data_IF_979422890515
#
_entry.id   IF_979422890515
#
_cell.length_a   1.000
_cell.length_b   1.000
_cell.length_c   1.000
_cell.angle_alpha   90.00
_cell.angle_beta   90.00
_cell.angle_gamma   90.00
#
_symmetry.space_group_name_H-M   'P 1'
#
loop_
_entity.id
_entity.type
_entity.pdbx_description
1 polymer ?
#
# COMPACT_ATOMS: atom_id res chain seq x y z
N UNK A 1 22.74 -19.86 4.88
CA UNK A 1 21.96 -18.92 3.75
C UNK A 1 22.01 -17.38 4.40
N UNK A 2 22.35 -16.24 3.75
CA UNK A 2 22.72 -14.98 4.42
C UNK A 2 21.15 -14.52 3.97
N UNK A 3 20.51 -14.07 4.68
CA UNK A 3 18.90 -13.45 4.75
C UNK A 3 19.41 -12.30 3.65
N UNK A 4 18.55 -11.93 2.60
CA UNK A 4 18.57 -10.95 1.65
C UNK A 4 18.47 -9.58 3.08
N UNK A 5 18.83 -8.35 2.62
CA UNK A 5 18.67 -7.27 3.46
C UNK A 5 16.85 -6.91 3.45
N UNK A 6 16.61 -6.55 4.06
CA UNK A 6 15.36 -5.69 4.26
C UNK A 6 15.13 -4.57 3.32
N UNK A 7 13.81 -4.86 2.53
CA UNK A 7 13.40 -3.52 1.56
C UNK A 7 12.75 -3.17 2.20
N UNK A 8 12.66 -1.94 2.08
CA UNK A 8 11.64 -0.51 2.80
C UNK A 8 11.41 0.23 1.52
N UNK A 9 9.96 0.51 1.74
CA UNK A 9 9.68 2.09 1.21
C UNK A 9 9.62 2.75 2.09
N UNK A 10 10.22 4.14 1.60
CA UNK A 10 9.89 5.37 2.06
C UNK A 10 8.94 6.07 1.27
N UNK A 11 8.26 5.98 2.94
CA UNK A 11 6.31 6.82 2.26
C UNK A 11 6.76 8.24 2.54
N UNK A 12 6.80 9.33 1.80
CA UNK A 12 6.18 10.86 2.05
C UNK A 12 5.23 11.36 1.39
N UNK A 13 5.22 12.55 1.82
CA UNK A 13 3.56 13.27 1.13
C UNK A 13 3.76 12.73 -0.50
N UNK A 14 4.85 13.34 -1.28
CA UNK A 14 4.59 13.40 -2.32
C UNK A 14 5.85 12.80 -2.88
N UNK A 15 6.77 12.19 -2.59
CA UNK A 15 8.40 11.32 -3.38
C UNK A 15 8.60 10.24 -2.16
N UNK A 16 8.06 8.97 -3.19
CA UNK A 16 8.35 7.84 -2.46
C UNK A 16 10.38 7.88 -2.55
N UNK A 17 10.53 6.65 -1.45
CA UNK A 17 12.17 6.19 -1.66
C UNK A 17 11.91 4.66 -1.94
N UNK A 18 12.12 4.13 -3.16
CA UNK A 18 12.03 2.68 -3.24
C UNK A 18 13.42 2.30 -3.87
N UNK A 19 13.59 1.02 -3.62
CA UNK A 19 14.02 0.00 -3.41
C UNK A 19 15.24 0.26 -5.23
N UNK A 20 15.92 0.22 -6.14
CA UNK A 20 15.61 0.60 -7.03
C UNK A 20 16.08 -0.99 -7.90
N UNK A 21 16.00 -1.92 -7.18
CA UNK A 21 15.80 -3.47 -7.55
C UNK A 21 14.47 -3.83 -7.52
N UNK A 22 13.48 -2.76 -7.28
CA UNK A 22 12.37 -3.06 -7.25
C UNK A 22 11.26 -2.76 -8.17
N UNK A 23 12.41 -1.68 -9.17
CA UNK A 23 11.87 -0.45 -10.15
C UNK A 23 11.34 -1.32 -11.47
N UNK A 24 10.77 -0.92 -12.34
CA UNK A 24 10.44 -1.59 -13.69
C UNK A 24 10.95 -0.31 -14.44
N UNK A 25 11.81 -0.71 -14.99
CA UNK A 25 12.17 0.59 -16.49
C UNK A 25 11.46 0.82 -17.33
N UNK A 26 11.32 1.68 -17.71
CA UNK A 26 10.39 2.04 -18.76
C UNK A 26 11.75 2.79 -19.95
N UNK A 27 12.33 3.00 -19.76
CA UNK A 27 13.32 3.69 -20.91
C UNK A 27 14.95 3.37 -20.38
N UNK A 28 15.78 3.21 -21.67
CA UNK A 28 16.88 2.70 -22.00
C UNK A 28 18.22 3.93 -21.41
N UNK A 29 17.92 5.23 -21.15
CA UNK A 29 18.45 6.19 -20.45
C UNK A 29 18.80 6.04 -18.86
N UNK A 30 17.88 5.94 -18.52
CA UNK A 30 17.45 5.72 -17.52
C UNK A 30 17.92 4.49 -16.94
N UNK A 31 18.09 3.65 -17.45
CA UNK A 31 18.27 2.44 -17.03
C UNK A 31 19.71 2.35 -16.26
N UNK A 32 20.35 2.56 -16.98
CA UNK A 32 21.99 2.53 -16.30
C UNK A 32 21.96 3.22 -14.81
N UNK A 33 21.60 4.43 -14.77
CA UNK A 33 21.95 5.22 -13.78
C UNK A 33 21.20 4.73 -12.63
N UNK A 34 20.05 3.61 -12.78
CA UNK A 34 19.04 3.20 -11.84
C UNK A 34 19.66 1.36 -11.62
N UNK A 35 20.12 1.17 -12.46
CA UNK A 35 21.29 -0.41 -12.56
C UNK A 35 22.11 -0.14 -11.03
N UNK A 36 22.64 0.59 -11.27
CA UNK A 36 23.86 1.34 -9.92
C UNK A 36 23.25 1.62 -8.83
N UNK A 37 22.21 2.05 -8.97
CA UNK A 37 21.37 2.89 -7.91
C UNK A 37 20.95 1.71 -6.63
N UNK A 38 21.02 2.08 -5.31
CA UNK A 38 20.25 1.44 -4.35
C UNK A 38 19.01 1.54 -4.26
N UNK A 39 18.49 3.20 -4.32
CA UNK A 39 17.54 3.59 -3.84
C UNK A 39 16.58 4.92 -5.13
N UNK A 40 15.63 4.77 -5.58
CA UNK A 40 15.43 6.32 -6.42
C UNK A 40 14.33 7.10 -5.74
N UNK A 41 14.41 8.25 -6.19
CA UNK A 41 13.04 8.83 -5.95
C UNK A 41 11.62 8.79 -7.01
N UNK A 42 11.07 8.11 -6.58
CA UNK A 42 9.84 8.26 -7.42
C UNK A 42 8.40 9.50 -6.58
N UNK A 43 7.98 10.08 -7.88
CA UNK A 43 6.81 10.92 -7.53
C UNK A 43 5.90 9.74 -7.52
N UNK A 44 4.98 9.96 -6.23
CA UNK A 44 3.80 9.36 -5.63
C UNK A 44 2.78 9.71 -6.65
N UNK A 45 2.01 10.83 -7.54
CA UNK A 45 1.41 10.82 -8.06
C UNK A 45 1.27 10.18 -9.37
N UNK A 46 1.70 9.56 -10.20
CA UNK A 46 2.17 9.10 -11.36
C UNK A 46 3.22 8.19 -11.72
N UNK A 47 4.18 7.76 -10.47
CA UNK A 47 5.07 6.87 -10.18
C UNK A 47 6.18 7.00 -11.12
N UNK A 48 6.61 8.26 -11.60
CA UNK A 48 8.22 8.84 -12.30
C UNK A 48 8.81 8.80 -11.66
N UNK A 49 9.92 8.25 -11.97
CA UNK A 49 11.64 8.14 -11.54
C UNK A 49 11.36 9.65 -11.91
N UNK A 50 12.25 10.19 -10.55
CA UNK A 50 13.05 11.37 -10.38
C UNK A 50 14.17 11.66 -10.69
N UNK A 51 14.82 10.41 -9.62
CA UNK A 51 16.45 10.67 -9.25
C UNK A 51 16.79 8.96 -9.12
N UNK A 52 17.85 8.82 -9.26
CA UNK A 52 18.49 7.39 -8.70
C UNK A 52 19.32 7.92 -7.18
N UNK A 53 19.34 7.57 -6.36
CA UNK A 53 20.55 7.45 -5.13
C UNK A 53 20.92 5.82 -4.82
N UNK A 54 22.62 6.28 -4.63
CA UNK A 54 23.13 5.59 -4.75
C UNK A 54 24.75 5.60 -3.83
N UNK A 55 25.88 5.11 -3.90
CA UNK A 55 27.13 5.19 -2.93
C UNK A 55 27.68 6.82 -3.62
N UNK A 56 27.55 6.81 -4.74
CA UNK A 56 28.06 8.69 -5.67
C UNK A 56 27.16 9.13 -4.94
N UNK A 57 25.94 9.63 -4.71
CA UNK A 57 24.79 10.46 -3.67
C UNK A 57 23.65 10.54 -4.61
N UNK A 58 22.97 11.12 -4.64
CA UNK A 58 21.79 11.04 -6.04
C UNK A 58 22.30 11.94 -7.10
N UNK A 59 21.72 11.57 -8.24
CA UNK A 59 21.84 11.42 -9.38
C UNK A 59 20.53 11.46 -9.61
N UNK A 60 20.04 12.88 -10.87
CA UNK A 60 18.77 13.59 -11.02
C UNK A 60 18.94 12.96 -12.30
N UNK A 61 17.75 11.93 -12.75
CA UNK A 61 16.61 12.26 -13.54
C UNK A 61 16.09 12.62 -14.40
N UNK A 62 15.47 14.10 -14.28
CA UNK A 62 14.89 14.96 -14.61
C UNK A 62 15.39 16.36 -14.77
N UNK A 63 15.78 16.88 -15.66
CA UNK A 63 16.07 18.86 -15.67
C UNK A 63 15.92 19.41 -14.18
N UNK A 64 14.35 19.18 -13.98
CA UNK A 64 13.94 19.80 -13.04
C UNK A 64 13.62 19.71 -11.59
N UNK A 65 14.49 19.24 -11.24
CA UNK A 65 14.66 17.77 -10.12
C UNK A 65 14.28 18.70 -8.75
N UNK A 66 15.06 19.64 -8.98
CA UNK A 66 15.49 20.91 -7.79
C UNK A 66 13.61 21.53 -7.32
N UNK A 67 12.44 21.62 -8.53
CA UNK A 67 11.73 22.46 -8.26
C UNK A 67 10.73 21.58 -8.08
N UNK A 68 10.69 20.08 -7.92
CA UNK A 68 9.55 18.90 -7.46
C UNK A 68 9.07 19.29 -6.02
N UNK A 69 7.75 19.61 -5.93
CA UNK A 69 7.05 19.39 -4.43
C UNK A 69 7.50 18.07 -3.65
N UNK A 70 7.84 18.27 -2.38
CA UNK A 70 8.32 17.30 -1.48
C UNK A 70 9.66 16.85 -1.28
N UNK A 71 10.81 17.31 -2.55
CA UNK A 71 11.87 16.76 -2.96
C UNK A 71 12.95 17.06 -1.32
N UNK A 72 12.43 18.58 -0.69
CA UNK A 72 13.09 18.37 1.00
C UNK A 72 13.08 17.42 1.47
N UNK A 73 11.74 16.81 1.90
CA UNK A 73 11.53 15.90 2.60
C UNK A 73 11.82 14.45 2.28
N UNK A 74 11.66 14.59 0.90
CA UNK A 74 12.22 13.05 0.59
C UNK A 74 14.05 12.79 0.50
N UNK A 75 14.44 14.18 0.52
CA UNK A 75 16.11 13.82 0.47
C UNK A 75 16.60 13.74 2.13
N UNK A 76 15.79 14.86 3.06
CA UNK A 76 15.70 14.66 4.59
C UNK A 76 15.76 13.15 5.11
N UNK A 77 14.73 12.50 4.23
CA UNK A 77 14.26 10.48 4.35
C UNK A 77 15.43 9.95 3.80
N UNK A 78 16.26 9.96 3.34
CA UNK A 78 17.65 9.32 2.87
C UNK A 78 18.48 8.94 3.66
N UNK A 79 18.82 9.79 5.29
CA UNK A 79 19.45 9.55 5.83
C UNK A 79 18.91 8.07 6.74
N UNK A 80 17.52 7.82 6.71
CA UNK A 80 16.90 7.00 7.48
C UNK A 80 17.13 5.59 6.88
N UNK A 81 17.47 5.32 5.29
CA UNK A 81 17.72 4.30 4.62
C UNK A 81 19.17 4.15 4.73
N UNK A 82 19.86 5.30 5.43
CA UNK A 82 21.65 4.61 5.52
C UNK A 82 21.77 4.51 6.77
N UNK A 83 20.33 4.61 7.79
CA UNK A 83 20.88 4.17 9.19
C UNK A 83 20.78 2.59 9.47
N UNK A 84 21.49 2.04 10.26
CA UNK A 84 21.64 0.77 10.70
C UNK A 84 20.80 -0.35 10.73
N UNK A 85 19.37 0.32 11.37
CA UNK A 85 18.68 -0.40 11.21
C UNK A 85 17.17 1.13 11.04
N UNK A 86 16.51 0.97 9.81
CA UNK A 86 16.00 1.61 9.53
C UNK A 86 14.29 1.38 10.11
N UNK A 87 14.56 -0.08 10.56
CA UNK A 87 12.66 0.26 10.88
C UNK A 87 12.77 0.64 12.47
N UNK A 88 13.87 0.60 13.04
CA UNK A 88 14.23 1.33 14.53
C UNK A 88 14.17 3.04 14.35
N UNK A 89 14.39 3.06 12.88
CA UNK A 89 14.31 4.80 13.10
C UNK A 89 12.67 5.68 13.63
N UNK A 90 13.19 7.14 13.94
CA UNK A 90 11.96 7.57 14.14
C UNK A 90 11.07 7.62 12.99
N UNK A 91 11.63 7.52 11.95
CA UNK A 91 10.80 7.65 10.80
C UNK A 91 9.20 6.25 10.89
N UNK A 92 10.26 4.67 11.09
CA UNK A 92 9.70 3.93 11.26
C UNK A 92 7.99 4.11 12.50
N UNK A 93 8.19 4.65 12.88
CA UNK A 93 7.28 5.11 13.86
C UNK A 93 6.27 6.29 13.94
N UNK A 94 6.27 6.78 12.68
CA UNK A 94 5.34 7.96 12.03
C UNK A 94 4.49 7.60 10.88
N UNK A 95 3.90 8.64 11.06
CA UNK A 95 2.74 8.76 9.78
C UNK A 95 2.65 10.12 9.22
N UNK A 96 2.36 10.12 7.75
CA UNK A 96 1.69 11.02 7.51
C UNK A 96 0.86 11.92 7.86
N UNK A 97 0.62 13.13 7.98
CA UNK A 97 -0.79 13.96 8.55
C UNK A 97 -1.88 14.06 7.45
N UNK A 98 -2.39 14.12 8.26
CA UNK A 98 -4.28 13.98 6.97
C UNK A 98 -5.20 15.07 6.56
N UNK A 99 -4.30 16.58 7.36
CA UNK A 99 -5.23 17.66 6.63
C UNK A 99 -4.96 17.78 5.09
N UNK A 100 -4.49 17.25 4.35
CA UNK A 100 -4.53 17.61 2.94
C UNK A 100 -5.52 16.99 2.68
N UNK A 101 -5.41 15.28 2.71
CA UNK A 101 -7.23 14.76 2.62
C UNK A 101 -8.56 14.98 3.17
N UNK A 102 -8.35 15.48 4.24
CA UNK A 102 -9.70 16.13 4.87
C UNK A 102 -9.88 16.94 4.00
N UNK A 103 -9.23 17.96 3.78
CA UNK A 103 -9.40 18.85 2.89
C UNK A 103 -10.17 19.12 1.13
N UNK A 104 -8.97 18.00 0.83
CA UNK A 104 -9.62 17.30 -0.26
C UNK A 104 -11.02 16.11 -0.50
N UNK A 105 -11.05 15.80 1.34
CA UNK A 105 -12.40 14.97 0.69
C UNK A 105 -14.12 15.88 0.56
N UNK A 106 -13.36 17.44 1.24
CA UNK A 106 -14.62 18.30 1.62
C UNK A 106 -14.80 19.02 0.07
N UNK A 107 -13.54 18.98 -0.62
CA UNK A 107 -13.71 19.37 -1.91
C UNK A 107 -14.15 18.13 -3.10
N UNK A 108 -14.25 16.95 -2.54
CA UNK A 108 -15.78 15.78 -2.99
C UNK A 108 -16.87 16.22 -2.83
N UNK A 109 -17.15 16.60 -1.55
CA UNK A 109 -18.36 16.79 -1.31
C UNK A 109 -18.71 15.85 0.19
N UNK A 110 -17.58 14.98 0.48
CA UNK A 110 -17.90 13.87 1.19
C UNK A 110 -18.63 14.27 2.75
N UNK A 111 -19.61 13.61 3.33
CA UNK A 111 -19.89 14.80 4.80
C UNK A 111 -19.00 14.78 5.98
N UNK A 112 -19.16 15.89 6.44
CA UNK A 112 -18.11 15.87 7.80
C UNK A 112 -18.64 14.32 8.90
N UNK A 113 -19.85 14.18 8.82
CA UNK A 113 -20.03 12.61 9.66
C UNK A 113 -19.77 11.08 9.07
N UNK A 114 -18.94 11.37 7.90
CA UNK A 114 -18.49 10.14 7.20
C UNK A 114 -18.19 9.27 7.86
N UNK A 115 -17.24 9.21 8.51
CA UNK A 115 -16.31 8.26 9.72
C UNK A 115 -17.14 8.17 10.66
N UNK A 116 -18.31 8.57 11.20
CA UNK A 116 -18.67 8.60 12.07
C UNK A 116 -20.34 7.40 11.51
N UNK A 117 -20.87 7.77 10.40
CA UNK A 117 -22.01 7.07 9.82
C UNK A 117 -21.59 5.72 9.38
N UNK A 118 -20.38 5.51 8.25
CA UNK A 118 -19.78 4.67 7.97
C UNK A 118 -18.97 3.65 8.90
N UNK A 119 -18.83 4.05 10.30
CA UNK A 119 -17.65 3.44 10.85
C UNK A 119 -16.33 3.21 10.26
N UNK A 120 -16.03 3.73 9.22
CA UNK A 120 -15.07 3.79 8.69
C UNK A 120 -14.10 5.09 9.67
N UNK A 121 -13.12 4.65 10.35
CA UNK A 121 -11.98 5.28 10.68
C UNK A 121 -10.91 5.75 9.66
N UNK A 122 -10.73 7.11 10.34
CA UNK A 122 -9.24 7.33 9.43
C UNK A 122 -8.29 6.75 9.82
N UNK A 123 -7.53 6.45 8.79
CA UNK A 123 -6.13 5.64 8.85
C UNK A 123 -4.99 7.02 8.21
N UNK A 124 -4.18 7.23 8.58
CA UNK A 124 -2.65 7.87 8.59
C UNK A 124 -2.12 6.89 7.76
N UNK A 125 -0.62 7.10 6.74
CA UNK A 125 -0.26 6.59 6.15
C UNK A 125 1.06 6.39 6.64
N UNK A 126 1.97 5.01 6.69
CA UNK A 126 2.84 4.68 7.38
C UNK A 126 4.27 5.74 6.37
N UNK A 127 5.08 6.11 7.41
CA UNK A 127 6.26 6.80 6.43
C UNK A 127 7.38 5.26 6.20
N UNK A 128 6.98 4.23 6.92
CA UNK A 128 7.92 3.46 6.51
C UNK A 128 7.22 1.80 6.28
N UNK A 129 7.36 1.54 5.23
CA UNK A 129 6.63 -0.40 4.84
C UNK A 129 7.87 -1.03 4.32
N UNK A 130 7.53 -2.45 4.61
CA UNK A 130 8.16 -3.31 4.42
C UNK A 130 7.67 -4.12 3.20
N UNK A 131 8.53 -4.46 2.23
CA UNK A 131 8.33 -5.05 0.89
C UNK A 131 7.70 -6.84 0.99
N UNK A 132 6.68 -6.84 1.10
CA UNK A 132 5.91 -8.20 1.43
C UNK A 132 5.97 -9.67 -0.10
N UNK A 133 6.64 -8.84 -0.82
CA UNK A 133 6.49 -9.92 -1.45
C UNK A 133 6.04 -8.94 -3.07
N UNK A 134 5.59 -9.81 -4.44
CA UNK A 134 5.22 -9.43 -4.88
C UNK A 134 3.66 -10.14 -5.40
N UNK A 135 2.64 -8.75 -5.63
CA UNK A 135 1.20 -9.08 -6.19
C UNK A 135 1.05 -9.98 -7.54
N UNK A 136 -0.33 -10.50 -7.77
CA UNK A 136 -0.01 -11.47 -9.00
C UNK A 136 0.04 -10.78 -10.42
N UNK A 137 0.13 -9.43 -10.36
CA UNK A 137 0.47 -7.98 -11.28
C UNK A 137 2.14 -8.31 -11.38
N UNK A 138 2.71 -8.82 -10.27
CA UNK A 138 4.36 -9.04 -10.22
C UNK A 138 4.46 -7.59 -9.93
N UNK A 139 4.00 -6.77 -9.37
CA UNK A 139 4.00 -5.26 -8.80
C UNK A 139 4.56 -5.49 -6.93
N UNK A 140 5.25 -4.99 -6.40
CA UNK A 140 6.01 -4.66 -5.28
C UNK A 140 4.54 -4.93 -4.38
N UNK A 141 4.93 -5.20 -3.39
CA UNK A 141 3.76 -5.24 -2.31
C UNK A 141 3.95 -4.38 -1.12
N UNK A 142 4.12 -3.99 -0.31
CA UNK A 142 4.12 -3.29 0.69
C UNK A 142 3.10 -3.33 1.89
N UNK A 143 3.35 -3.46 2.70
CA UNK A 143 3.14 -3.74 4.37
C UNK A 143 3.88 -2.93 4.77
N UNK A 144 2.80 -3.07 6.42
CA UNK A 144 3.46 -2.58 7.52
C UNK A 144 4.55 -3.57 8.52
N UNK A 145 5.55 -3.58 8.78
CA UNK A 145 6.64 -4.53 8.77
C UNK A 145 6.04 -5.43 9.69
N UNK A 146 4.91 -5.40 10.88
CA UNK A 146 4.16 -6.94 11.24
C UNK A 146 3.39 -7.54 10.28
N UNK A 147 2.39 -6.78 9.62
CA UNK A 147 1.44 -7.64 8.62
C UNK A 147 2.51 -8.03 7.68
N UNK A 148 3.32 -7.57 7.10
CA UNK A 148 4.12 -8.34 6.12
C UNK A 148 5.21 -9.58 7.01
N UNK A 149 4.91 -9.91 8.13
CA UNK A 149 5.78 -11.06 8.47
C UNK A 149 4.39 -11.88 8.74
N UNK A 150 3.36 -11.57 9.57
CA UNK A 150 1.89 -12.07 9.58
C UNK A 150 1.48 -12.92 8.20
N UNK A 151 2.01 -11.63 6.68
CA UNK A 151 1.26 -12.14 5.41
C UNK A 151 2.40 -13.32 4.74
N UNK A 152 3.28 -13.40 5.51
CA UNK A 152 4.64 -14.20 5.00
C UNK A 152 4.65 -15.40 5.80
N UNK A 153 3.97 -15.53 6.64
CA UNK A 153 3.77 -16.72 7.74
C UNK A 153 2.24 -17.33 7.49
N UNK A 154 1.38 -16.63 6.70
CA UNK A 154 0.27 -17.33 6.45
C UNK A 154 -0.04 -17.85 5.27
N UNK A 155 1.22 -17.28 4.41
CA UNK A 155 1.27 -18.20 2.76
C UNK A 155 2.23 -19.07 3.23
N UNK A 156 2.85 -19.20 4.08
CA UNK A 156 3.59 -20.52 3.88
C UNK A 156 2.72 -21.67 4.69
N UNK A 157 2.12 -21.36 5.53
CA UNK A 157 1.05 -22.02 6.29
C UNK A 157 -0.12 -22.56 5.23
N UNK A 158 -0.02 -22.04 4.33
CA UNK A 158 -1.23 -22.24 3.41
C UNK A 158 -0.70 -23.14 2.22
N UNK A 159 0.57 -22.67 2.22
CA UNK A 159 0.75 -23.62 1.29
C UNK A 159 1.49 -25.37 1.84
N UNK A 160 2.07 -25.25 3.07
CA UNK A 160 1.66 -26.47 3.78
C UNK A 160 0.64 -27.69 3.46
N UNK A 161 -0.65 -26.66 3.66
CA UNK A 161 -1.64 -27.36 3.18
C UNK A 161 -2.37 -27.35 1.92
N UNK A 162 -1.41 -27.29 1.11
CA UNK A 162 -1.78 -27.67 -0.35
C UNK A 162 -2.84 -26.27 -1.11
N UNK A 163 -2.50 -25.25 0.05
CA UNK A 163 -3.43 -23.99 -0.37
C UNK A 163 -2.52 -22.70 -0.86
N UNK A 164 -2.98 -22.62 -2.41
CA UNK A 164 -1.68 -21.25 -2.82
C UNK A 164 -2.50 -19.73 -2.01
N UNK A 165 -2.28 -18.91 -1.72
CA UNK A 165 -2.78 -17.78 -1.60
C UNK A 165 -1.16 -16.34 -2.21
N UNK A 166 -2.07 -15.95 -3.48
CA UNK A 166 -1.65 -14.49 -3.89
C UNK A 166 -2.36 -13.45 -3.82
N UNK A 167 -1.19 -12.30 -3.40
CA UNK A 167 -1.76 -10.93 -3.01
C UNK A 167 -2.11 -10.30 -4.34
N UNK A 168 -3.47 -9.69 -4.35
CA UNK A 168 -4.27 -8.85 -5.49
C UNK A 168 -3.44 -7.10 -5.14
N UNK A 169 -3.65 -6.67 -4.18
CA UNK A 169 -3.14 -5.10 -3.60
C UNK A 169 -3.04 -5.37 -2.10
N UNK A 170 -2.45 -4.00 -1.99
CA UNK A 170 -1.42 -4.48 -0.55
C UNK A 170 -1.42 -2.53 -0.36
N UNK A 171 -0.57 -2.33 0.49
CA UNK A 171 -0.69 -0.50 0.82
C UNK A 171 -1.41 0.19 -0.63
N UNK A 172 -1.72 1.48 -0.21
CA UNK A 172 -2.46 2.10 -0.98
C UNK A 172 -2.39 3.55 -0.58
N UNK A 173 -1.69 4.28 -0.92
CA UNK A 173 -1.59 5.88 -0.61
C UNK A 173 -3.33 6.54 -0.91
N UNK A 174 -3.30 7.62 0.29
CA UNK A 174 -4.66 8.33 -0.01
C UNK A 174 -4.51 9.32 -1.59
N UNK A 175 -3.00 9.74 -1.91
CA UNK A 175 -3.23 10.54 -3.42
C UNK A 175 -3.25 9.07 -4.36
N UNK A 176 -3.15 7.94 -3.95
CA UNK A 176 -3.78 6.85 -4.98
C UNK A 176 -5.05 6.50 -4.84
N UNK A 177 -6.01 6.24 -4.22
CA UNK A 177 -7.52 6.58 -3.61
C UNK A 177 -8.11 7.17 -4.47
N UNK A 178 -7.68 9.37 -3.75
CA UNK A 178 -7.82 10.07 -4.67
C UNK A 178 -7.96 9.91 -6.04
N UNK A 179 -7.12 8.99 -7.07
CA UNK A 179 -6.71 9.17 -8.36
C UNK A 179 -7.94 8.01 -8.42
N UNK A 180 -8.56 6.84 -8.04
CA UNK A 180 -9.71 6.25 -8.05
C UNK A 180 -11.06 6.86 -8.25
N UNK A 181 -10.96 8.04 -7.43
CA UNK A 181 -11.97 8.63 -7.47
C UNK A 181 -12.24 9.54 -8.59
N UNK A 182 -11.33 10.02 -8.86
CA UNK A 182 -11.16 11.07 -9.85
C UNK A 182 -11.78 10.84 -11.23
N UNK A 183 -11.11 9.39 -11.71
CA UNK A 183 -11.54 8.38 -12.67
C UNK A 183 -12.65 7.82 -12.69
N UNK A 184 -13.60 7.61 -11.47
CA UNK A 184 -15.05 7.36 -11.31
C UNK A 184 -15.81 8.76 -11.18
N UNK A 185 -15.09 9.69 -11.09
CA UNK A 185 -16.31 10.75 -11.05
C UNK A 185 -15.90 10.98 -13.11
N UNK A 186 -14.82 10.61 -13.75
CA UNK A 186 -14.31 11.04 -14.87
C UNK A 186 -15.50 10.11 -15.71
N UNK A 187 -16.11 8.78 -15.14
CA UNK A 187 -16.82 7.97 -16.32
C UNK A 187 -18.36 7.97 -15.36
N UNK A 188 -18.33 9.37 -14.62
CA UNK A 188 -19.89 9.80 -14.28
C UNK A 188 -20.47 9.33 -12.67
N UNK A 189 -19.89 8.44 -12.51
CA UNK A 189 -20.44 7.95 -11.21
C UNK A 189 -20.48 8.99 -10.32
N UNK A 190 -21.84 9.01 -9.32
CA UNK A 190 -22.22 9.98 -8.21
C UNK A 190 -21.06 9.53 -7.11
N UNK A 191 -20.73 10.69 -6.25
CA UNK A 191 -20.08 10.02 -4.62
C UNK A 191 -20.39 8.82 -3.95
N UNK A 192 -21.69 8.92 -3.74
CA UNK A 192 -22.62 7.67 -3.30
C UNK A 192 -22.35 6.26 -4.19
N UNK A 193 -22.14 6.27 -5.53
CA UNK A 193 -22.18 5.18 -6.40
C UNK A 193 -21.24 4.70 -6.16
N UNK A 194 -19.97 5.27 -5.96
CA UNK A 194 -18.27 5.52 -5.66
C UNK A 194 -18.22 4.66 -4.23
N UNK A 195 -18.80 5.63 -3.17
CA UNK A 195 -18.38 5.14 -1.88
C UNK A 195 -18.98 3.49 -1.37
N UNK A 196 -19.55 2.65 -2.32
CA UNK A 196 -20.69 1.66 -1.94
C UNK A 196 -19.39 0.95 -2.22
N UNK A 197 -18.61 0.87 -2.79
CA UNK A 197 -17.08 -0.21 -3.62
C UNK A 197 -15.80 0.37 -3.03
N UNK A 198 -15.64 1.67 -2.82
CA UNK A 198 -15.04 2.09 -2.27
C UNK A 198 -14.84 3.09 -0.94
N UNK A 199 -14.12 2.79 0.03
CA UNK A 199 -13.82 3.96 0.78
C UNK A 199 -13.39 5.07 0.39
N UNK A 200 -13.47 6.20 1.24
CA UNK A 200 -13.15 7.80 0.78
C UNK A 200 -11.34 7.63 1.40
N UNK A 201 -11.12 8.90 0.25
CA UNK A 201 -9.36 8.54 0.88
C UNK A 201 -9.56 9.33 2.33
N UNK A 202 -8.17 8.16 2.70
CA UNK A 202 -8.41 8.36 4.15
C UNK A 202 -9.08 7.19 5.19
N UNK A 203 -10.16 6.45 4.58
CA UNK A 203 -10.69 5.67 5.32
C UNK A 203 -10.85 4.60 4.46
N UNK A 204 -9.93 4.33 3.80
CA UNK A 204 -9.73 2.47 3.08
C UNK A 204 -8.64 1.94 4.49
N UNK A 205 -8.57 1.01 4.45
CA UNK A 205 -8.01 -0.14 5.63
C UNK A 205 -6.06 -0.02 4.84
N UNK A 206 -6.30 0.03 3.50
CA UNK A 206 -4.85 -0.11 2.88
C UNK A 206 -4.22 1.03 3.35
N UNK A 207 -4.46 1.80 3.27
CA UNK A 207 -3.47 3.16 4.16
C UNK A 207 -3.01 2.98 5.12
N UNK A 208 -3.39 2.41 5.95
CA UNK A 208 -2.59 1.52 7.26
C UNK A 208 -1.27 0.80 6.89
N UNK A 209 -1.22 0.20 5.38
CA UNK A 209 -0.42 -0.62 5.65
C UNK A 209 -0.80 -2.11 5.68
N UNK A 210 -1.60 -2.37 6.75
CA UNK A 210 -2.07 -3.68 7.04
C UNK A 210 -3.14 -4.55 6.50
N UNK A 211 -4.04 -3.93 5.33
CA UNK A 211 -4.85 -4.58 4.34
C UNK A 211 -4.18 -5.43 3.37
N UNK A 212 -4.72 -6.68 3.44
CA UNK A 212 -4.10 -7.05 1.85
C UNK A 212 -5.63 -7.76 1.02
N UNK A 213 -5.68 -7.67 -0.21
CA UNK A 213 -6.29 -8.10 -0.85
C UNK A 213 -5.78 -9.78 -1.37
N UNK A 214 -6.72 -10.69 -1.22
CA UNK A 214 -6.41 -12.06 -1.47
C UNK A 214 -7.10 -12.65 -2.62
N UNK A 215 -6.27 -13.25 -3.37
CA UNK A 215 -6.92 -14.26 -4.53
C UNK A 215 -6.09 -15.82 -4.16
N UNK A 216 -6.55 -16.57 -5.79
CA UNK A 216 -5.70 -17.79 -5.98
C UNK A 216 -5.23 -18.12 -6.78
N UNK A 217 -4.59 -19.03 -7.24
CA UNK A 217 -4.05 -19.11 -9.30
C UNK A 217 -5.15 -19.53 -9.67
N UNK A 218 -5.75 -18.98 -11.45
CA UNK A 218 -6.48 -19.54 -11.71
C UNK A 218 -7.99 -18.86 -11.46
N UNK A 219 -8.54 -17.97 -10.60
CA UNK A 219 -9.49 -17.31 -10.13
C UNK A 219 -9.31 -15.53 -10.44
N UNK A 220 -10.65 -14.70 -10.63
CA UNK A 220 -10.54 -13.53 -11.13
C UNK A 220 -10.78 -12.24 -9.98
N UNK A 221 -10.06 -11.57 -9.85
CA UNK A 221 -9.32 -10.95 -8.25
C UNK A 221 -10.24 -10.10 -7.98
N UNK A 222 -10.54 -9.95 -6.95
CA UNK A 222 -11.45 -8.90 -6.13
C UNK A 222 -12.82 -9.06 -6.96
N UNK A 223 -13.18 -10.62 -6.92
CA UNK A 223 -14.67 -10.88 -7.51
C UNK A 223 -15.02 -11.85 -5.98
N UNK A 224 -16.75 -11.78 -5.85
CA UNK A 224 -17.34 -12.53 -4.94
C UNK A 224 -16.97 -13.67 -4.73
N UNK A 225 -16.61 -14.69 -6.35
CA UNK A 225 -16.64 -15.56 -6.87
C UNK A 225 -15.22 -16.44 -6.28
N UNK A 226 -14.20 -15.61 -5.22
CA UNK A 226 -13.38 -15.70 -4.75
C UNK A 226 -13.92 -17.21 -3.22
N UNK A 227 -15.22 -16.66 -2.91
CA UNK A 227 -15.67 -17.35 -1.85
C UNK A 227 -15.72 -18.22 -2.27
N UNK A 228 -16.02 -18.83 -3.54
CA UNK A 228 -16.20 -20.17 -3.46
C UNK A 228 -14.77 -21.23 -3.78
N UNK A 229 -14.22 -20.58 -2.99
CA UNK A 229 -12.35 -21.19 -3.67
C UNK A 229 -12.08 -21.94 -2.27
N UNK A 230 -11.11 -22.94 -2.72
CA UNK A 230 -10.48 -23.24 -1.11
C UNK A 230 -9.60 -22.37 -0.48
N UNK A 231 -9.15 -21.80 -1.29
CA UNK A 231 -8.01 -20.68 -0.32
C UNK A 231 -9.52 -19.71 0.35
N UNK A 232 -10.25 -19.54 0.01
CA UNK A 232 -11.37 -18.59 0.95
C UNK A 232 -11.64 -19.24 2.07
N UNK A 233 -11.92 -20.80 1.90
CA UNK A 233 -12.39 -21.99 2.76
C UNK A 233 -11.42 -22.01 3.84
N UNK A 234 -10.34 -21.85 3.28
CA UNK A 234 -8.60 -21.58 3.95
C UNK A 234 -8.97 -20.68 4.89
N UNK A 235 -8.60 -19.65 4.47
CA UNK A 235 -8.67 -18.05 5.08
C UNK A 235 -9.44 -18.02 6.41
N UNK A 236 -11.03 -18.34 5.96
CA UNK A 236 -12.21 -18.39 6.91
C UNK A 236 -11.57 -19.58 8.30
N UNK A 237 -10.98 -20.61 8.42
CA UNK A 237 -10.51 -21.41 9.33
C UNK A 237 -9.28 -21.01 10.19
N UNK A 238 -8.50 -19.99 9.44
CA UNK A 238 -7.03 -20.06 9.64
C UNK A 238 -6.33 -18.78 9.97
N UNK A 239 -6.75 -17.92 8.89
CA UNK A 239 -6.61 -16.62 8.97
C UNK A 239 -6.01 -15.74 10.36
N UNK A 240 -6.95 -15.85 10.94
CA UNK A 240 -7.24 -15.25 12.24
C UNK A 240 -5.70 -15.87 13.35
N UNK A 241 -5.26 -17.07 13.07
CA UNK A 241 -3.98 -17.65 13.78
C UNK A 241 -2.66 -16.56 13.30
N UNK A 242 -3.11 -16.09 12.46
CA UNK A 242 -1.85 -14.79 11.52
C UNK A 242 -2.09 -13.34 11.95
N UNK A 243 -3.12 -13.21 12.63
CA UNK A 243 -4.31 -12.20 13.35
C UNK A 243 -4.48 -11.30 12.16
N UNK A 244 -5.36 -12.00 10.72
CA UNK A 244 -5.82 -11.46 9.50
C UNK A 244 -7.00 -11.75 9.80
N UNK A 245 -8.20 -10.77 9.62
CA UNK A 245 -9.65 -10.86 9.36
C UNK A 245 -10.22 -10.17 8.34
N UNK A 246 -11.46 -10.88 7.93
CA UNK A 246 -12.13 -10.19 6.75
C UNK A 246 -12.92 -9.32 7.17
N UNK A 247 -12.81 -7.75 7.07
CA UNK A 247 -13.50 -6.63 6.90
C UNK A 247 -14.80 -6.49 6.22
N UNK A 248 -15.37 -6.82 5.46
CA UNK A 248 -16.22 -6.62 4.81
C UNK A 248 -17.61 -7.59 4.29
N UNK A 249 -17.66 -8.45 5.23
CA UNK A 249 -18.78 -9.98 5.08
C UNK A 249 -19.93 -8.71 4.51
N UNK A 250 -21.43 -9.49 4.03
CA UNK A 250 -22.41 -9.44 3.92
C UNK A 250 -22.97 -8.27 4.22
N UNK A 251 -22.84 -8.56 5.71
CA UNK A 251 -23.81 -7.74 6.92
C UNK A 251 -22.67 -6.83 7.53
N UNK A 252 -21.26 -6.75 6.66
CA UNK A 252 -20.86 -5.50 7.44
C UNK A 252 -21.72 -4.11 8.20
N UNK A 253 -21.41 -3.21 8.78
CA UNK A 253 -22.09 -2.08 9.20
C UNK A 253 -21.36 -1.13 8.53
N UNK A 254 -20.27 -1.09 7.38
CA UNK A 254 -19.62 0.09 6.71
C UNK A 254 -20.33 0.56 5.34
N UNK A 255 -21.61 -0.51 5.54
CA UNK A 255 -22.02 0.19 3.72
C UNK A 255 -21.28 -0.11 2.47
N UNK A 256 -20.41 -0.77 2.85
CA UNK A 256 -19.24 -1.48 1.86
C UNK A 256 -19.84 -2.64 1.02
N UNK A 257 -19.59 -3.02 0.04
CA UNK A 257 -20.12 -4.11 -0.71
C UNK A 257 -19.23 -5.08 -0.24
N UNK A 258 -19.98 -6.58 -0.31
CA UNK A 258 -19.07 -7.57 0.03
C UNK A 258 -17.89 -7.72 -0.64
N UNK A 259 -16.73 -8.06 0.21
CA UNK A 259 -15.26 -8.16 -0.08
C UNK A 259 -14.68 -9.52 0.17
N UNK A 260 -14.76 -10.65 -0.10
CA UNK A 260 -14.38 -11.71 0.19
C UNK A 260 -13.04 -12.25 0.44
N UNK A 261 -12.23 -11.28 -0.86
CA UNK A 261 -10.76 -10.82 -0.83
C UNK A 261 -10.28 -10.32 0.30
N UNK A 262 -11.03 -9.41 0.97
CA UNK A 262 -10.25 -8.43 1.47
C UNK A 262 -10.01 -8.74 3.12
N UNK A 263 -8.80 -8.48 3.36
CA UNK A 263 -8.76 -9.02 5.21
C UNK A 263 -7.73 -8.57 5.46
N UNK A 264 -7.59 -7.64 6.39
CA UNK A 264 -6.96 -7.10 7.29
C UNK A 264 -6.09 -7.36 8.75
N UNK A 265 -4.93 -7.24 8.63
CA UNK A 265 -3.98 -7.49 10.17
C UNK A 265 -4.38 -6.70 11.23
N UNK A 266 -4.92 -7.36 12.22
CA UNK A 266 -5.26 -6.04 12.96
C UNK A 266 -4.18 -6.69 14.74
N UNK A 267 -3.41 -5.36 14.57
CA UNK A 267 -2.09 -5.33 15.85
C UNK A 267 -3.43 -5.34 16.60
N UNK A 268 -2.88 -5.22 18.36
CA UNK A 268 -3.72 -4.93 19.23
C UNK A 268 -3.86 -3.52 19.77
N UNK A 269 -3.34 -2.98 18.95
CA UNK A 269 -3.37 -1.14 18.64
C UNK A 269 -4.98 -1.03 17.81
N UNK A 270 -4.95 -1.68 16.40
CA UNK A 270 -6.09 -1.68 15.78
C UNK A 270 -6.81 -2.67 16.08
N UNK A 271 -7.25 -3.56 16.85
CA UNK A 271 -8.15 -4.51 17.07
C UNK A 271 -9.41 -3.73 18.16
#
# INVERSE_FOLDING_TARGET
MRRAPPRFLVNTAAIELWPASLCRLRSNADARAIAAAEHVLRRKRDGRVLAAVGPGGLVPLLPALWREPGLEAAIAALDVLQARDPAASALARGTLPGDAVHADNAAMGLADDYAASSGLRFHEEPRLLAFAGRDRYHRALWLLTPAARAWRAMRAAALQDGVMLEAISGFRSHLYQRGIFERKFARGLSLDAILRVNAAPGHSEHHSGCAVDIGTPGDRPAEEGFEATAAFAWLRRRAADFGFTMSYPRDNPHGITYEPWHWCWLSPANA
#
